data_IF_356940219500
#
_entry.id   IF_356940219500
#
_cell.length_a   1.000
_cell.length_b   1.000
_cell.length_c   1.000
_cell.angle_alpha   90.00
_cell.angle_beta   90.00
_cell.angle_gamma   90.00
#
_symmetry.space_group_name_H-M   'P 1'
#
loop_
_entity.id
_entity.type
_entity.pdbx_description
1 polymer ?
#
# COMPACT_ATOMS: atom_id res chain seq x y z
N UNK A 1 -21.95 -2.99 -2.39
CA UNK A 1 -21.73 -3.78 -3.18
C UNK A 1 -20.30 -3.23 -3.90
N UNK A 2 -19.44 -4.48 -4.34
CA UNK A 2 -17.87 -4.03 -4.89
C UNK A 2 -18.29 -4.37 -6.43
N UNK A 3 -18.03 -3.18 -7.42
CA UNK A 3 -18.35 -3.76 -8.92
C UNK A 3 -16.70 -3.92 -9.46
N UNK A 4 -16.83 -4.20 -10.70
CA UNK A 4 -15.71 -4.88 -11.44
C UNK A 4 -15.00 -6.23 -10.45
N UNK A 5 -15.93 -7.13 -10.84
CA UNK A 5 -14.98 -8.40 -10.15
C UNK A 5 -14.58 -9.09 -11.46
N UNK A 6 -13.62 -8.33 -12.21
CA UNK A 6 -12.62 -9.86 -13.91
C UNK A 6 -12.06 -10.34 -13.20
N UNK A 7 -11.50 -10.27 -12.10
CA UNK A 7 -9.96 -10.98 -11.48
C UNK A 7 -10.77 -12.20 -10.85
N UNK A 8 -10.50 -13.11 -10.44
CA UNK A 8 -10.33 -14.72 -9.77
C UNK A 8 -10.63 -14.29 -8.55
N UNK A 9 -11.76 -15.17 -8.01
CA UNK A 9 -11.96 -15.43 -6.69
C UNK A 9 -11.09 -16.26 -5.50
N UNK A 10 -9.93 -16.47 -6.15
CA UNK A 10 -8.94 -17.02 -4.93
C UNK A 10 -7.83 -16.87 -5.15
N UNK A 11 -6.93 -16.14 -3.84
CA UNK A 11 -5.46 -15.79 -4.04
C UNK A 11 -5.43 -15.43 -2.76
N UNK A 12 -3.82 -14.96 -2.19
CA UNK A 12 -3.34 -14.97 -0.55
C UNK A 12 -4.67 -13.48 -0.38
N UNK A 13 -5.03 -13.49 0.63
CA UNK A 13 -5.35 -12.09 1.43
C UNK A 13 -5.06 -11.14 1.65
N UNK A 14 -3.52 -11.20 1.71
CA UNK A 14 -2.96 -10.02 2.02
C UNK A 14 -2.40 -9.45 0.15
N UNK A 15 -2.81 -9.79 -0.75
CA UNK A 15 -2.62 -9.51 -2.23
C UNK A 15 -3.72 -8.67 -2.15
N UNK A 16 -4.93 -9.05 -1.91
CA UNK A 16 -6.19 -8.18 -2.11
C UNK A 16 -6.29 -7.01 -0.80
N UNK A 17 -5.47 -7.27 0.37
CA UNK A 17 -5.66 -5.99 1.07
C UNK A 17 -4.55 -4.95 0.75
N UNK A 18 -3.50 -5.30 0.42
CA UNK A 18 -2.56 -4.64 0.13
C UNK A 18 -3.00 -3.98 -1.42
N UNK A 19 -3.67 -4.66 -2.03
CA UNK A 19 -3.68 -3.88 -3.41
C UNK A 19 -5.14 -2.73 -3.04
N UNK A 20 -5.92 -2.72 -2.20
CA UNK A 20 -6.53 -1.76 -2.01
C UNK A 20 -6.01 -0.53 -0.92
N UNK A 21 -5.43 -0.83 0.10
CA UNK A 21 -4.58 -0.10 0.94
C UNK A 21 -3.50 0.70 0.42
N UNK A 22 -2.81 0.31 -0.85
CA UNK A 22 -1.43 0.88 -1.22
C UNK A 22 -2.24 2.42 -2.45
N UNK A 23 -3.98 1.89 -2.85
CA UNK A 23 -4.06 3.39 -3.70
C UNK A 23 -4.16 4.71 -2.19
N UNK A 24 -4.59 4.33 -1.14
CA UNK A 24 -4.84 5.56 -0.74
C UNK A 24 -3.31 6.21 -0.24
N UNK A 25 -2.32 5.42 -0.18
CA UNK A 25 -1.04 6.01 -0.16
C UNK A 25 -0.29 6.51 -1.06
N UNK A 26 -0.76 6.07 -2.62
CA UNK A 26 -0.45 6.15 -3.53
C UNK A 26 -0.95 7.78 -3.95
N UNK A 27 -2.37 7.75 -3.89
CA UNK A 27 -3.32 9.25 -4.45
C UNK A 27 -2.50 10.26 -3.03
N UNK A 28 -2.19 9.84 -1.93
CA UNK A 28 -1.84 10.99 -0.66
C UNK A 28 -0.56 11.27 -1.21
N UNK A 29 0.19 10.34 -1.92
CA UNK A 29 1.40 10.81 -2.23
C UNK A 29 1.39 11.95 -3.32
N UNK A 30 0.59 11.77 -4.09
CA UNK A 30 0.65 12.47 -5.19
C UNK A 30 -0.05 13.65 -5.02
N UNK A 31 -0.97 13.79 -3.72
CA UNK A 31 -1.12 15.08 -3.36
C UNK A 31 -0.47 15.73 -1.91
N UNK A 32 -0.05 15.40 -1.49
CA UNK A 32 0.56 15.78 -0.20
C UNK A 32 1.98 15.75 0.16
N UNK A 33 2.44 14.76 -1.07
CA UNK A 33 3.89 14.03 -0.53
C UNK A 33 4.26 12.85 0.28
N UNK A 34 3.53 12.29 1.22
CA UNK A 34 3.56 11.75 2.12
C UNK A 34 1.88 11.09 2.58
N UNK A 35 1.83 10.40 3.17
CA UNK A 35 0.58 9.78 3.72
C UNK A 35 0.21 10.77 4.79
N UNK A 36 -1.18 11.49 4.41
CA UNK A 36 -1.36 12.56 5.46
C UNK A 36 -3.40 12.52 4.73
N UNK A 37 -4.01 13.60 6.01
CA UNK A 37 -5.06 13.64 5.68
C UNK A 37 -6.01 12.98 5.69
N UNK A 38 -7.36 13.34 4.65
CA UNK A 38 -8.39 12.29 4.37
C UNK A 38 -7.63 10.71 3.66
N UNK A 39 -6.68 10.16 3.12
CA UNK A 39 -5.95 9.06 2.80
C UNK A 39 -5.29 8.18 3.68
N UNK A 40 -4.65 9.31 5.15
CA UNK A 40 -4.36 8.91 5.90
C UNK A 40 -5.58 8.10 6.88
N UNK A 41 -6.54 8.78 7.05
CA UNK A 41 -7.70 8.34 7.91
C UNK A 41 -8.58 7.05 6.86
N UNK A 42 -8.56 7.31 5.52
CA UNK A 42 -8.61 5.82 5.16
C UNK A 42 -8.01 5.07 5.18
N UNK A 43 -6.47 4.97 5.16
CA UNK A 43 -6.02 3.37 5.38
C UNK A 43 -5.67 3.65 6.39
N UNK A 44 -6.11 3.68 7.71
CA UNK A 44 -6.35 3.81 9.21
C UNK A 44 -7.66 2.85 9.20
N UNK A 45 -8.59 3.22 8.87
CA UNK A 45 -9.71 2.90 9.06
C UNK A 45 -10.04 1.43 8.37
N UNK A 46 -9.50 1.86 7.10
CA UNK A 46 -9.15 0.02 6.43
C UNK A 46 -8.79 -0.97 7.13
N UNK A 47 -7.58 -0.51 7.41
CA UNK A 47 -6.46 -1.66 8.08
C UNK A 47 -7.27 -1.82 9.92
N UNK A 48 -7.51 -0.98 10.69
CA UNK A 48 -8.55 -1.05 11.87
C UNK A 48 -9.79 -1.65 11.38
N UNK A 49 -10.59 -2.00 10.91
CA UNK A 49 -11.82 -2.63 10.60
C UNK A 49 -11.04 -3.85 9.95
N UNK A 50 -9.98 -4.00 9.16
CA UNK A 50 -10.01 -5.27 8.70
C UNK A 50 -9.71 -6.18 10.31
N UNK A 51 -8.20 -5.98 10.34
CA UNK A 51 -7.83 -6.43 11.84
C UNK A 51 -8.96 -6.99 12.52
N UNK A 52 -9.90 -5.82 13.24
CA UNK A 52 -10.83 -6.12 13.93
C UNK A 52 -11.68 -7.21 13.48
N UNK A 53 -12.37 -7.25 12.67
CA UNK A 53 -13.37 -8.08 12.11
C UNK A 53 -12.67 -9.59 11.56
N UNK A 54 -11.10 -9.60 11.25
CA UNK A 54 -10.51 -10.75 10.67
C UNK A 54 -10.17 -11.66 11.66
N UNK A 55 -9.71 -10.64 13.34
CA UNK A 55 -8.09 -11.14 13.51
C UNK A 55 -7.08 -11.83 13.08
N UNK A 56 -6.78 -11.35 12.20
CA UNK A 56 -5.83 -12.25 11.35
C UNK A 56 -4.57 -10.84 11.51
N UNK A 57 -3.83 -11.28 12.37
CA UNK A 57 -2.72 -10.47 12.50
C UNK A 57 -1.58 -10.61 12.07
N UNK A 58 -1.76 -12.05 11.40
CA UNK A 58 -0.60 -12.32 10.81
C UNK A 58 -0.36 -11.68 9.01
N UNK A 59 -1.37 -11.23 8.48
CA UNK A 59 -1.28 -10.41 7.23
C UNK A 59 -0.24 -9.60 7.45
N UNK A 60 0.26 -8.83 8.74
CA UNK A 60 1.50 -8.20 8.58
C UNK A 60 2.96 -8.74 8.39
N UNK A 61 2.78 -9.92 8.54
CA UNK A 61 4.12 -10.71 8.34
C UNK A 61 4.11 -10.93 6.76
N UNK A 62 2.73 -10.82 6.37
CA UNK A 62 2.91 -12.01 4.71
C UNK A 62 2.82 -10.58 3.88
N UNK A 63 2.16 -9.14 4.20
CA UNK A 63 2.38 -8.09 3.05
C UNK A 63 2.83 -7.59 2.54
N UNK A 64 4.37 -7.72 3.10
CA UNK A 64 5.23 -7.10 2.22
C UNK A 64 5.59 -6.99 0.60
N UNK A 65 5.65 -8.73 0.62
CA UNK A 65 6.24 -9.20 -1.04
C UNK A 65 5.07 -7.81 -1.98
N UNK A 66 3.62 -7.72 -1.42
CA UNK A 66 2.51 -7.72 -2.31
C UNK A 66 2.46 -6.37 -1.99
N UNK A 67 2.93 -5.42 -1.13
CA UNK A 67 3.34 -4.21 -1.15
C UNK A 67 4.27 -3.73 -2.15
N UNK A 68 5.12 -4.33 -2.09
CA UNK A 68 6.14 -4.10 -2.82
C UNK A 68 6.59 -4.49 -4.18
N UNK A 69 4.80 -5.48 -4.80
CA UNK A 69 4.45 -5.75 -6.34
C UNK A 69 3.98 -4.71 -6.44
N UNK A 70 2.88 -4.62 -5.84
CA UNK A 70 1.73 -3.36 -6.37
C UNK A 70 2.71 -1.85 -6.44
N UNK A 71 3.56 -1.52 -5.55
CA UNK A 71 4.11 -0.15 -5.59
C UNK A 71 5.18 -0.24 -7.19
N UNK A 72 5.87 -1.50 -7.11
CA UNK A 72 6.65 -1.41 -7.85
C UNK A 72 5.42 -1.19 -9.24
N UNK A 73 4.70 -1.84 -9.57
CA UNK A 73 3.28 -1.72 -10.98
C UNK A 73 3.03 -0.08 -10.90
N UNK A 74 2.88 0.61 -9.57
CA UNK A 74 2.53 1.85 -9.71
C UNK A 74 3.38 2.81 -10.15
N UNK A 75 4.78 2.33 -9.63
CA UNK A 75 6.25 3.20 -9.89
C UNK A 75 6.49 2.85 -11.79
N UNK A 76 5.94 2.34 -12.42
CA UNK A 76 6.10 1.75 -13.51
C UNK A 76 6.10 3.22 -14.90
N UNK A 77 6.63 3.68 -15.43
CA UNK A 77 6.97 4.75 -16.74
C UNK A 77 5.65 4.28 -17.41
N UNK A 78 5.88 2.98 -17.73
CA UNK A 78 4.16 2.69 -18.39
C UNK A 78 3.25 2.58 -18.10
N UNK A 79 2.84 2.47 -17.32
CA UNK A 79 0.97 2.88 -16.60
C UNK A 79 0.82 4.16 -16.11
N UNK A 80 2.39 4.39 -15.62
CA UNK A 80 1.79 5.52 -15.12
C UNK A 80 3.52 6.92 -15.51
N UNK A 81 3.24 7.45 -16.84
CA UNK A 81 4.01 7.87 -17.66
C UNK A 81 4.23 9.43 -17.02
N UNK A 82 3.58 10.30 -16.65
CA UNK A 82 3.56 11.78 -15.83
C UNK A 82 3.70 11.43 -14.53
N UNK A 83 4.29 10.71 -13.70
CA UNK A 83 4.32 10.39 -12.15
C UNK A 83 5.98 11.07 -12.32
N UNK A 84 5.49 12.45 -11.08
CA UNK A 84 6.71 12.84 -10.40
C UNK A 84 8.03 12.23 -10.45
N UNK A 85 9.13 12.56 -10.90
CA UNK A 85 9.85 11.74 -10.14
C UNK A 85 10.27 11.54 -8.51
N UNK A 86 9.73 12.78 -7.67
CA UNK A 86 9.70 12.58 -5.90
C UNK A 86 8.71 11.37 -5.54
N UNK A 87 7.39 11.17 -6.04
CA UNK A 87 6.18 10.04 -6.11
C UNK A 87 7.01 8.46 -6.50
N UNK A 88 8.17 9.12 -7.44
CA UNK A 88 8.50 7.52 -7.52
C UNK A 88 9.38 7.09 -6.84
N UNK A 89 10.50 8.27 -6.69
CA UNK A 89 11.25 7.77 -5.39
C UNK A 89 10.75 7.15 -3.89
N UNK A 90 9.78 7.88 -3.57
CA UNK A 90 9.12 7.78 -2.21
C UNK A 90 8.67 6.58 -2.40
N UNK A 91 8.18 5.81 -3.97
CA UNK A 91 7.78 4.59 -3.99
C UNK A 91 8.80 3.44 -3.68
N UNK A 92 10.06 3.86 -4.25
CA UNK A 92 11.12 2.55 -4.32
C UNK A 92 11.68 2.94 -3.10
N UNK A 93 12.01 3.77 -2.07
CA UNK A 93 11.98 3.86 -0.63
C UNK A 93 10.97 3.32 -0.01
N UNK A 94 9.34 3.36 0.03
CA UNK A 94 8.71 2.04 0.34
C UNK A 94 8.95 0.53 0.34
N UNK A 95 9.17 0.32 -1.13
CA UNK A 95 9.72 -1.22 -1.69
C UNK A 95 10.99 -1.42 -0.92
N UNK A 96 11.45 -0.73 -0.54
CA UNK A 96 13.05 -1.18 -0.20
C UNK A 96 12.90 -1.31 1.81
N UNK A 97 12.26 -0.44 1.85
CA UNK A 97 11.45 -0.26 3.59
C UNK A 97 10.89 -1.30 3.49
N UNK A 98 9.37 -2.02 2.66
CA UNK A 98 9.11 -2.98 3.45
C UNK A 98 9.32 -4.67 3.02
N UNK A 99 10.57 -4.83 1.99
CA UNK A 99 11.46 -5.53 2.10
C UNK A 99 12.20 -6.02 2.63
N UNK A 100 12.53 -5.28 3.87
CA UNK A 100 13.56 -5.24 4.79
C UNK A 100 13.04 -5.16 6.43
N UNK A 101 11.46 -5.29 6.25
CA UNK A 101 10.63 -5.70 7.10
C UNK A 101 10.41 -7.02 7.42
N UNK A 102 10.82 -7.21 8.95
CA UNK A 102 10.27 -8.96 9.33
C UNK A 102 8.41 -8.59 9.52
N UNK A 103 7.81 -7.59 9.89
CA UNK A 103 6.84 -7.21 10.40
C UNK A 103 6.35 -5.76 10.04
N UNK A 104 5.17 -5.45 9.28
CA UNK A 104 4.70 -4.49 8.70
C UNK A 104 4.22 -3.61 9.70
N UNK A 105 4.43 -2.47 10.32
CA UNK A 105 4.15 -1.63 11.46
C UNK A 105 3.24 -0.31 10.07
N UNK A 106 2.37 -0.31 10.66
CA UNK A 106 0.85 0.42 10.03
C UNK A 106 1.16 1.68 10.15
N UNK A 107 1.39 2.43 11.51
CA UNK A 107 1.77 3.93 11.76
C UNK A 107 2.59 4.32 11.36
N UNK A 108 3.96 3.33 10.80
CA UNK A 108 5.00 4.02 10.09
C UNK A 108 5.12 4.31 8.66
N UNK A 109 4.33 4.39 7.89
CA UNK A 109 4.04 4.17 6.77
C UNK A 109 4.98 5.27 6.30
N UNK A 110 5.07 6.68 7.07
CA UNK A 110 5.67 7.91 6.34
C UNK A 110 7.26 7.53 6.29
N UNK A 111 7.30 6.50 7.62
CA UNK A 111 9.21 6.32 7.67
C UNK A 111 9.64 5.61 6.43
N UNK A 112 8.89 4.83 5.95
CA UNK A 112 9.01 3.99 4.71
C UNK A 112 9.52 4.62 3.27
N UNK A 113 8.68 5.72 3.45
CA UNK A 113 8.93 6.53 2.44
C UNK A 113 10.01 7.53 2.34
N UNK A 114 10.09 7.93 3.28
CA UNK A 114 11.29 9.41 3.41
C UNK A 114 12.63 8.68 3.03
N UNK A 115 12.93 7.35 3.03
CA UNK A 115 14.29 7.14 2.48
C UNK A 115 15.86 7.87 2.66
#
# INVERSE_FOLDING_TARGET
TVLDRSRGEWGEAADDVTAMSINYLFYSLRNYGELNGPFEELFSLFWDNYLEKTQDEQILEVAQPFFAWRALVIASPVWYPNLSPEVRTNLFNFIKAVLNLERFVLEDINSYIRG
#
